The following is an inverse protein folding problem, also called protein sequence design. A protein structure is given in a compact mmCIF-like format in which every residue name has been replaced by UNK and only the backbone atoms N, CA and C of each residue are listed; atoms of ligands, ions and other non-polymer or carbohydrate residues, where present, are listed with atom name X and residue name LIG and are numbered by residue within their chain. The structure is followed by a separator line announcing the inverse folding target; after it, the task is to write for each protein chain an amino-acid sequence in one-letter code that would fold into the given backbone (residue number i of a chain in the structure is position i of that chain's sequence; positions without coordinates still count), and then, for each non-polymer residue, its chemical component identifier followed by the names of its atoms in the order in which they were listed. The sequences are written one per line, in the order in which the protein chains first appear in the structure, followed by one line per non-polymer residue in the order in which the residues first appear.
data_IF_681023243233
#
_entry.id   IF_681023243233
#
_cell.length_a   1.000
_cell.length_b   1.000
_cell.length_c   1.000
_cell.angle_alpha   90.00
_cell.angle_beta   90.00
_cell.angle_gamma   90.00
#
_symmetry.space_group_name_H-M   'P 1'
#
loop_
_entity.id
_entity.type
_entity.pdbx_description
1 polymer ?
#
# COMPACT_ATOMS: atom_id res chain seq x y z
N UNK A 1 11.20 -40.14 0.15
CA UNK A 1 9.78 -39.87 0.83
C UNK A 1 9.83 -38.61 0.13
N UNK A 2 9.05 -38.13 -0.92
CA UNK A 2 9.69 -36.34 -1.83
C UNK A 2 8.01 -35.79 -1.28
N UNK A 3 8.43 -34.24 -0.96
CA UNK A 3 8.06 -33.59 -1.34
C UNK A 3 6.56 -32.60 -0.92
N UNK A 4 7.46 -31.66 0.41
CA UNK A 4 6.47 -30.65 0.94
C UNK A 4 5.98 -29.72 -0.18
N UNK A 5 4.84 -29.45 -0.56
CA UNK A 5 4.14 -28.68 -1.38
C UNK A 5 2.78 -29.05 -1.25
N UNK A 6 2.14 -28.15 -1.08
CA UNK A 6 0.61 -27.28 -1.05
C UNK A 6 -0.34 -26.99 0.14
N UNK A 7 0.13 -25.88 0.78
CA UNK A 7 -0.13 -24.80 1.80
C UNK A 7 -0.28 -23.11 0.68
N UNK A 8 -0.81 -23.53 -0.44
CA UNK A 8 -0.56 -22.18 -1.51
C UNK A 8 -2.00 -22.08 -2.18
N UNK A 9 -3.19 -22.64 -1.86
CA UNK A 9 -4.25 -22.13 -2.33
C UNK A 9 -5.47 -21.85 -1.29
N UNK A 10 -5.16 -21.40 0.02
CA UNK A 10 -5.82 -20.61 0.93
C UNK A 10 -6.33 -19.14 0.61
N UNK A 11 -5.59 -18.59 -0.27
CA UNK A 11 -6.21 -17.42 -0.78
C UNK A 11 -6.92 -17.49 -1.91
N UNK A 12 -6.86 -18.37 -2.42
CA UNK A 12 -8.01 -17.99 -3.80
C UNK A 12 -9.22 -17.93 -3.25
N UNK A 13 -9.81 -16.71 -2.11
CA UNK A 13 -10.53 -16.22 -1.56
C UNK A 13 -10.83 -14.57 -2.63
N UNK A 14 -11.62 -14.33 -3.28
CA UNK A 14 -11.93 -13.12 -4.16
C UNK A 14 -11.95 -11.72 -3.29
N UNK A 15 -10.29 -11.76 -3.55
CA UNK A 15 -10.08 -9.96 -2.83
C UNK A 15 -11.01 -9.02 -3.60
N UNK A 16 -11.57 -8.94 -2.01
CA UNK A 16 -12.37 -7.51 -2.25
C UNK A 16 -11.50 -6.12 -1.74
N UNK A 17 -11.33 -5.35 -2.91
CA UNK A 17 -10.78 -3.87 -3.01
C UNK A 17 -11.92 -3.08 -2.55
N UNK A 18 -11.96 -2.26 -0.85
CA UNK A 18 -12.98 -1.42 -0.86
C UNK A 18 -12.45 0.38 -0.59
N UNK A 19 -12.59 0.94 -1.69
CA UNK A 19 -12.70 2.42 -1.63
C UNK A 19 -13.11 2.84 -0.55
N UNK A 20 -13.42 3.98 0.01
CA UNK A 20 -14.12 4.60 0.59
C UNK A 20 -13.52 6.44 0.53
N UNK A 21 -14.13 7.33 0.33
CA UNK A 21 -13.57 8.59 0.57
C UNK A 21 -14.77 9.16 1.31
N UNK A 22 -14.02 9.79 2.33
CA UNK A 22 -14.31 10.21 3.52
C UNK A 22 -14.28 11.97 3.53
N UNK A 23 -14.25 12.67 3.56
CA UNK A 23 -14.20 14.24 3.89
C UNK A 23 -12.39 14.81 3.11
N UNK A 24 -12.60 14.35 1.67
CA UNK A 24 -11.24 14.37 1.19
C UNK A 24 -10.49 13.60 1.55
N UNK A 25 -10.47 12.55 2.17
CA UNK A 25 -9.72 11.22 2.32
C UNK A 25 -10.01 9.97 2.07
N UNK A 26 -9.06 9.46 1.11
CA UNK A 26 -9.23 8.45 0.73
C UNK A 26 -8.47 7.19 1.70
N UNK A 27 -9.47 6.06 1.91
CA UNK A 27 -9.13 5.18 2.66
C UNK A 27 -9.32 3.73 1.92
N UNK A 28 -8.36 3.03 1.03
CA UNK A 28 -8.49 1.99 0.41
C UNK A 28 -7.92 0.66 1.18
N UNK A 29 -8.92 -0.21 1.63
CA UNK A 29 -8.48 -1.53 2.15
C UNK A 29 -8.95 -2.67 1.33
N UNK A 30 -7.75 -3.58 1.44
CA UNK A 30 -8.74 -4.94 0.91
C UNK A 30 -8.34 -6.15 2.39
N UNK A 31 -9.85 -6.78 1.31
CA UNK A 31 -10.56 -7.64 2.57
C UNK A 31 -10.26 -9.25 1.55
N UNK A 32 -9.94 -10.54 2.33
CA UNK A 32 -10.19 -11.44 2.25
C UNK A 32 -11.33 -12.07 2.68
N UNK A 33 -12.34 -12.54 2.23
CA UNK A 33 -13.53 -12.98 2.50
C UNK A 33 -13.85 -12.00 3.70
N UNK A 34 -13.71 -12.04 4.94
CA UNK A 34 -14.34 -11.82 6.05
C UNK A 34 -13.19 -10.89 7.06
N UNK A 35 -12.01 -10.80 6.49
CA UNK A 35 -10.68 -10.16 6.92
C UNK A 35 -10.30 -9.13 6.18
N UNK A 36 -9.84 -7.90 6.79
CA UNK A 36 -9.29 -7.08 6.22
C UNK A 36 -7.49 -7.16 6.74
N UNK A 37 -6.95 -7.29 5.27
CA UNK A 37 -5.41 -7.84 5.18
C UNK A 37 -4.74 -7.05 5.37
N UNK A 38 -5.31 -5.42 4.27
CA UNK A 38 -4.14 -4.56 4.33
C UNK A 38 -4.97 -3.28 3.98
N UNK A 39 -4.58 -2.09 4.59
CA UNK A 39 -5.45 -1.11 4.31
C UNK A 39 -4.38 0.06 3.86
N UNK A 40 -4.77 1.50 3.11
CA UNK A 40 -3.82 2.52 2.62
C UNK A 40 -4.83 3.96 3.44
N UNK A 41 -4.47 4.39 3.87
CA UNK A 41 -4.77 5.92 4.10
C UNK A 41 -4.49 6.85 3.12
N UNK A 42 -4.87 7.81 2.56
CA UNK A 42 -4.08 8.40 1.81
C UNK A 42 -5.41 10.22 2.03
N UNK A 43 -4.40 11.03 2.26
CA UNK A 43 -5.07 12.27 3.16
C UNK A 43 -4.14 13.05 1.96
N UNK A 44 -5.14 13.54 0.94
CA UNK A 44 -4.02 15.15 0.16
C UNK A 44 -4.87 16.02 0.95
N UNK A 45 -3.49 16.65 1.07
CA UNK A 45 -3.46 18.17 1.43
C UNK A 45 -3.14 19.29 0.11
N UNK A 46 -2.85 20.55 0.55
CA UNK A 46 -2.62 21.89 -0.24
C UNK A 46 -1.65 21.18 -1.04
N UNK A 47 -0.70 21.06 -0.55
CA UNK A 47 1.12 20.89 -1.07
C UNK A 47 1.53 19.19 -1.47
N UNK A 48 1.05 18.28 -0.99
CA UNK A 48 1.16 16.83 0.04
C UNK A 48 0.06 16.24 -0.32
N UNK A 49 0.67 14.98 -0.46
CA UNK A 49 -0.18 13.95 -0.22
C UNK A 49 0.46 13.18 0.87
N UNK A 50 -0.30 12.65 2.20
CA UNK A 50 0.45 11.47 3.30
C UNK A 50 -0.67 10.34 2.93
N UNK A 51 0.41 9.77 2.69
CA UNK A 51 0.33 7.98 2.22
C UNK A 51 0.21 7.66 3.82
N UNK A 52 -0.59 6.79 4.26
CA UNK A 52 -0.37 5.46 5.51
C UNK A 52 -0.80 4.14 4.97
N UNK A 53 0.29 3.29 4.52
CA UNK A 53 -0.11 1.75 4.42
C UNK A 53 0.46 1.17 5.53
N UNK A 54 -0.84 -0.07 5.95
CA UNK A 54 -0.85 -0.80 7.17
C UNK A 54 -0.98 -2.29 6.42
N UNK A 55 -0.40 -3.41 6.94
CA UNK A 55 -0.69 -4.66 6.52
C UNK A 55 -0.73 -5.56 7.97
N UNK A 56 -1.96 -6.35 8.31
CA UNK A 56 -2.62 -6.51 8.97
C UNK A 56 -1.39 -8.09 8.93
N UNK A 57 -1.10 -8.25 10.53
CA UNK A 57 -0.37 -9.35 11.01
C UNK A 57 -1.04 -10.70 10.45
N UNK A 58 -0.29 -11.31 9.95
CA UNK A 58 -0.70 -12.45 9.23
C UNK A 58 0.00 -13.24 7.74
N UNK A 59 1.07 -12.35 7.71
CA UNK A 59 2.08 -12.66 6.03
C UNK A 59 0.75 -12.91 5.09
N UNK A 60 -0.13 -11.22 4.77
CA UNK A 60 -0.80 -11.18 3.95
C UNK A 60 -0.12 -11.28 2.27
N UNK A 61 -0.33 -12.45 0.81
CA UNK A 61 0.33 -12.78 0.05
C UNK A 61 0.79 -11.58 -0.60
N UNK A 62 1.91 -11.46 -1.63
CA UNK A 62 2.51 -10.49 -2.15
C UNK A 62 1.41 -10.10 -3.23
N UNK A 63 0.71 -10.21 -3.57
CA UNK A 63 -0.30 -10.13 -4.54
C UNK A 63 -1.46 -9.44 -3.74
N UNK A 64 -1.74 -9.35 -2.44
CA UNK A 64 -2.76 -8.15 -2.06
C UNK A 64 -1.86 -6.96 -2.10
N UNK A 65 -0.74 -6.91 -1.44
CA UNK A 65 0.42 -6.07 -1.34
C UNK A 65 0.85 -5.01 -2.68
N UNK A 66 0.77 -5.45 -4.28
CA UNK A 66 0.58 -5.18 -5.17
C UNK A 66 -1.04 -4.59 -5.75
N UNK A 67 -1.63 -5.20 -5.32
CA UNK A 67 -3.35 -5.07 -5.62
C UNK A 67 -3.63 -3.60 -4.62
N UNK A 68 -3.19 -3.68 -3.54
CA UNK A 68 -3.47 -2.25 -2.47
C UNK A 68 -2.93 -1.19 -3.41
N UNK A 69 -1.39 -1.26 -3.75
CA UNK A 69 -0.50 0.02 -4.38
C UNK A 69 -0.92 0.58 -5.59
N UNK A 70 -1.32 -0.62 -6.84
CA UNK A 70 -2.01 -0.45 -7.99
C UNK A 70 -3.25 0.40 -7.51
N UNK A 71 -4.60 -0.52 -6.42
CA UNK A 71 -5.52 0.89 -6.14
C UNK A 71 -5.41 1.99 -5.94
N UNK A 72 -4.64 2.18 -4.81
CA UNK A 72 -3.99 3.85 -4.27
C UNK A 72 -3.41 4.46 -5.80
N UNK A 73 -2.76 4.01 -6.28
CA UNK A 73 -1.68 4.52 -7.47
C UNK A 73 -2.81 5.00 -9.05
N UNK A 74 -3.93 4.28 -8.56
CA UNK A 74 -5.09 4.28 -9.74
C UNK A 74 -5.84 5.63 -9.19
N UNK A 75 -5.91 5.95 -8.49
CA UNK A 75 -6.80 7.31 -7.88
C UNK A 75 -6.17 8.64 -8.12
N UNK A 76 -6.91 9.34 -8.69
CA UNK A 76 -6.86 10.96 -9.67
C UNK A 76 -5.91 11.53 -9.09
N UNK A 77 -5.76 12.01 -7.47
CA UNK A 77 -5.15 12.48 -6.43
C UNK A 77 -3.44 12.28 -6.19
N UNK A 78 -3.21 10.53 -7.05
CA UNK A 78 -1.74 9.96 -7.42
C UNK A 78 -1.12 10.09 -8.25
N UNK A 79 -2.05 11.28 -9.12
CA UNK A 79 -1.75 11.83 -10.89
C UNK A 79 -1.19 12.96 -10.56
N UNK A 80 -0.93 14.34 -9.35
CA UNK A 80 -0.88 15.20 -9.64
C UNK A 80 0.60 15.36 -8.85
N UNK A 81 1.39 16.44 -9.62
CA UNK A 81 2.77 16.42 -9.70
C UNK A 81 2.81 16.69 -7.93
N UNK A 82 2.72 16.63 -6.87
CA UNK A 82 2.73 16.58 -5.47
C UNK A 82 3.65 16.05 -4.71
N UNK A 83 4.58 16.28 -3.79
CA UNK A 83 4.99 15.62 -2.81
C UNK A 83 4.12 14.35 -1.85
N UNK A 84 4.58 13.14 -2.15
CA UNK A 84 4.13 12.35 -1.54
C UNK A 84 4.88 12.01 -0.57
N UNK A 85 4.51 11.57 1.09
CA UNK A 85 4.64 11.41 2.16
C UNK A 85 4.04 9.86 2.46
N UNK A 86 4.96 8.87 1.89
CA UNK A 86 4.12 7.68 2.41
C UNK A 86 4.79 6.83 3.53
N UNK A 87 3.61 6.45 4.31
CA UNK A 87 4.10 5.52 5.80
C UNK A 87 3.96 4.00 5.41
N UNK A 88 5.18 3.37 5.46
CA UNK A 88 5.07 1.81 5.22
C UNK A 88 5.68 0.92 6.57
N UNK A 89 5.03 -0.16 6.41
CA UNK A 89 5.67 -0.93 7.74
C UNK A 89 7.22 -1.63 7.25
N UNK A 90 7.77 -1.31 8.39
CA UNK A 90 9.33 -1.55 8.37
C UNK A 90 9.83 -3.05 8.00
N UNK A 91 10.53 -3.45 7.02
CA UNK A 91 10.49 -4.68 6.43
C UNK A 91 9.74 -5.02 5.15
N UNK A 92 8.81 -4.47 4.74
CA UNK A 92 8.63 -4.81 3.36
C UNK A 92 8.85 -3.94 2.42
N UNK A 93 10.25 -4.25 2.07
CA UNK A 93 10.56 -3.32 0.46
C UNK A 93 9.97 -3.57 -0.79
N UNK A 94 9.15 -4.86 -1.25
CA UNK A 94 8.56 -5.08 -2.30
C UNK A 94 7.36 -3.75 -2.06
N UNK A 95 6.72 -3.52 -1.19
CA UNK A 95 5.75 -2.57 -0.83
C UNK A 95 6.63 -0.95 -1.15
N UNK A 96 8.26 -1.12 -0.83
CA UNK A 96 8.58 0.27 -0.89
C UNK A 96 9.02 0.10 -2.17
N UNK A 97 9.56 -0.57 -3.35
CA UNK A 97 9.55 -0.70 -4.31
C UNK A 97 9.13 -0.66 -5.89
N UNK A 98 7.67 -0.74 -5.03
CA UNK A 98 6.74 -0.44 -6.15
C UNK A 98 6.05 1.05 -5.27
N UNK A 99 6.45 1.65 -4.84
CA UNK A 99 5.82 3.09 -4.29
C UNK A 99 7.08 4.11 -5.19
N UNK A 100 8.34 3.43 -4.97
CA UNK A 100 9.92 3.97 -5.45
C UNK A 100 9.15 3.95 -7.14
N UNK A 101 8.76 2.79 -7.79
CA UNK A 101 8.73 2.86 -9.30
C UNK A 101 7.46 4.10 -9.55
N UNK A 102 7.16 5.41 -8.68
CA UNK A 102 5.65 5.60 -9.11
C UNK A 102 6.28 7.12 -8.39
N UNK A 103 7.46 7.12 -7.73
CA UNK A 103 8.31 8.64 -7.27
C UNK A 103 8.58 8.91 -8.18
N UNK A 104 9.33 10.18 -7.49
CA UNK A 104 10.75 10.76 -8.39
C UNK A 104 11.59 11.63 -7.05
N UNK A 105 12.97 11.57 -6.88
CA UNK A 105 13.66 11.79 -5.61
C UNK A 105 12.99 11.83 -4.11
N UNK A 106 13.11 10.06 -4.12
CA UNK A 106 12.65 9.51 -3.10
C UNK A 106 14.03 9.74 -1.88
N UNK A 107 13.53 10.09 -1.14
CA UNK A 107 14.04 9.64 0.92
C UNK A 107 13.50 9.20 1.69
N UNK A 108 14.38 7.66 1.94
CA UNK A 108 13.80 7.40 2.79
C UNK A 108 13.93 7.17 4.30
N UNK A 109 13.30 7.31 5.61
CA UNK A 109 13.97 7.35 7.03
C UNK A 109 13.14 6.31 7.37
N UNK A 110 13.75 5.60 8.62
CA UNK A 110 13.34 5.00 9.49
C UNK A 110 12.29 5.50 10.63
N UNK A 111 11.58 4.94 11.29
CA UNK A 111 10.73 5.54 11.92
C UNK A 111 10.23 4.54 13.06
N UNK A 112 11.24 4.34 13.96
CA UNK A 112 10.86 2.95 15.16
C UNK A 112 10.20 1.52 13.92
N UNK A 113 9.35 1.35 14.36
CA UNK A 113 8.41 0.40 13.63
C UNK A 113 7.92 0.21 12.20
N UNK A 114 8.13 1.64 11.75
CA UNK A 114 7.89 1.83 10.20
C UNK A 114 9.02 2.27 9.11
N UNK A 115 8.81 2.73 8.10
CA UNK A 115 9.97 3.61 7.53
C UNK A 115 8.75 4.40 6.81
N UNK A 116 9.09 5.47 6.90
CA UNK A 116 8.70 6.93 6.57
C UNK A 116 9.95 7.09 4.75
N UNK A 117 8.56 7.36 3.81
CA UNK A 117 9.15 7.33 2.49
C UNK A 117 8.64 9.04 1.55
N UNK A 118 9.27 9.67 1.63
CA UNK A 118 9.18 11.55 0.76
C UNK A 118 9.35 11.06 -0.38
N UNK A 119 8.83 11.68 -1.37
CA UNK A 119 9.06 11.59 -2.71
C UNK A 119 8.11 12.80 -3.53
N UNK A 120 8.82 13.06 -4.87
CA UNK A 120 7.23 13.69 -5.62
C UNK A 120 6.69 12.70 -6.48
N UNK A 121 5.36 12.61 -6.39
CA UNK A 121 4.99 12.00 -7.75
C UNK A 121 5.60 11.85 -9.00
N UNK A 122 5.83 11.06 -10.23
CA UNK A 122 5.74 11.20 -11.14
C UNK A 122 4.00 11.82 -12.07
N UNK A 123 3.62 12.62 -12.68
CA UNK A 123 2.30 12.94 -13.71
C UNK A 123 2.29 11.66 -14.61
#
# INVERSE_FOLDING_TARGET
MNESQTDLDQYSGALSTCVTAEHGEYHVSIATGHHDVAFADIRPSSSSIDLSIDIAAGNPSPRVRRQLIDAVFHLDVMHNPVTLRATLPLGDVDLLDDVALHCVDIHTRAAGGSCLVDGHLTA
#
